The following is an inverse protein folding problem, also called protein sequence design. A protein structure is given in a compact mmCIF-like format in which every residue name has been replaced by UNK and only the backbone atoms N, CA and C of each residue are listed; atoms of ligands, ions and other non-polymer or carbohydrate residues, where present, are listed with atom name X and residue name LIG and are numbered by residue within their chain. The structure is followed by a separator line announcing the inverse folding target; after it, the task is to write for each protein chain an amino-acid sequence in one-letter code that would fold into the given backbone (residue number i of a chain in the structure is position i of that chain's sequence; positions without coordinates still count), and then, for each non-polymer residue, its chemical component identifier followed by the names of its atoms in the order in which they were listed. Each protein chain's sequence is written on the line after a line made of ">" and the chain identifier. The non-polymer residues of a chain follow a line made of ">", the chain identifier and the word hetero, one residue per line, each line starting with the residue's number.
data_IF_003158090445
#
_entry.id   IF_003158090445
#
_cell.length_a   1.000
_cell.length_b   1.000
_cell.length_c   1.000
_cell.angle_alpha   90.00
_cell.angle_beta   90.00
_cell.angle_gamma   90.00
#
_symmetry.space_group_name_H-M   'P 1'
#
loop_
_entity.id
_entity.type
_entity.pdbx_description
1 polymer ?
#
# COMPACT_ATOMS: atom_id res chain seq x y z
N UNK A 1 14.97 -17.85 28.26
CA UNK A 1 13.76 -17.16 28.28
C UNK A 1 13.19 -16.96 27.26
N UNK A 2 11.45 -17.64 27.45
CA UNK A 2 10.51 -17.73 26.71
C UNK A 2 9.98 -16.61 26.39
N UNK A 3 9.98 -15.90 25.39
CA UNK A 3 9.42 -14.45 25.35
C UNK A 3 7.62 -14.46 24.09
N UNK A 4 6.80 -14.33 24.97
CA UNK A 4 5.44 -14.68 25.06
C UNK A 4 5.49 -13.83 23.78
N UNK A 5 4.20 -14.46 22.16
CA UNK A 5 4.04 -13.98 21.15
C UNK A 5 2.38 -13.34 21.50
N UNK A 6 2.32 -12.03 21.67
CA UNK A 6 0.60 -11.24 21.48
C UNK A 6 0.48 -10.94 20.06
N UNK A 7 0.15 -12.36 19.82
CA UNK A 7 -0.56 -12.07 18.33
C UNK A 7 -1.87 -11.00 18.45
N UNK A 8 -1.88 -9.28 17.86
CA UNK A 8 -2.38 -8.58 17.82
C UNK A 8 -3.61 -8.87 16.84
N UNK A 9 -4.94 -9.81 17.07
CA UNK A 9 -5.53 -9.69 15.96
C UNK A 9 -6.18 -8.40 15.71
N UNK A 10 -6.35 -8.06 14.76
CA UNK A 10 -6.97 -7.04 13.79
C UNK A 10 -8.58 -7.36 14.24
N UNK A 11 -9.02 -6.53 15.38
CA UNK A 11 -10.47 -6.69 16.04
C UNK A 11 -10.97 -6.01 13.61
N UNK A 12 -11.35 -6.97 12.89
CA UNK A 12 -12.23 -6.40 11.70
C UNK A 12 -13.59 -6.07 12.49
N UNK A 13 -13.67 -4.60 12.45
CA UNK A 13 -14.73 -3.72 12.23
C UNK A 13 -15.41 -3.64 10.97
N UNK A 14 -16.72 -4.79 10.94
CA UNK A 14 -17.44 -4.85 9.86
C UNK A 14 -18.02 -3.87 9.90
N UNK A 15 -17.42 -2.11 9.73
CA UNK A 15 -19.00 -1.23 8.91
C UNK A 15 -19.19 -1.78 7.96
N UNK A 16 -20.41 -1.42 7.84
CA UNK A 16 -21.19 -1.15 6.36
C UNK A 16 -20.64 -0.53 5.08
N UNK A 17 -19.96 -1.64 4.31
CA UNK A 17 -19.66 -1.06 2.84
C UNK A 17 -20.53 -0.73 2.02
N UNK A 18 -20.71 0.16 1.41
CA UNK A 18 -21.46 0.60 -0.11
C UNK A 18 -20.77 0.09 -1.22
N UNK A 19 -19.84 -0.75 -1.00
CA UNK A 19 -19.06 -1.31 -1.96
C UNK A 19 -19.45 -2.41 -2.81
N UNK A 20 -19.92 -3.18 -3.40
CA UNK A 20 -19.99 -3.89 -3.90
C UNK A 20 -18.66 -4.91 -4.59
N UNK A 21 -18.10 -6.08 -4.19
CA UNK A 21 -16.71 -6.73 -4.75
C UNK A 21 -17.64 -8.15 -5.74
N UNK A 22 -17.22 -7.49 -7.29
CA UNK A 22 -17.65 -8.58 -7.92
C UNK A 22 -16.75 -9.24 -8.54
N UNK A 23 -16.75 -10.61 -8.87
CA UNK A 23 -15.36 -11.37 -9.21
C UNK A 23 -15.69 -12.00 -10.89
N UNK A 24 -14.69 -11.50 -12.03
CA UNK A 24 -15.07 -11.81 -12.73
C UNK A 24 -13.98 -12.69 -13.72
N UNK A 25 -14.37 -13.77 -14.36
CA UNK A 25 -12.83 -14.51 -15.27
C UNK A 25 -12.61 -13.33 -16.20
N UNK A 26 -11.14 -13.26 -16.48
CA UNK A 26 -10.82 -12.23 -17.20
C UNK A 26 -11.05 -12.22 -18.70
N UNK A 27 -11.32 -11.09 -19.92
CA UNK A 27 -10.90 -9.92 -19.19
C UNK A 27 -12.23 -9.23 -18.25
N UNK A 28 -11.97 -8.14 -17.22
CA UNK A 28 -12.88 -7.42 -16.67
C UNK A 28 -13.76 -6.61 -17.57
N UNK A 29 -14.66 -6.49 -17.60
CA UNK A 29 -15.99 -5.66 -18.26
C UNK A 29 -15.94 -4.12 -18.08
N UNK A 30 -16.24 -3.19 -19.04
CA UNK A 30 -16.42 -2.23 -18.65
C UNK A 30 -17.41 -1.89 -17.87
N UNK A 31 -18.64 -2.53 -17.95
CA UNK A 31 -19.30 -1.69 -17.09
C UNK A 31 -20.80 -3.16 -16.70
N UNK A 32 -21.61 -3.27 -15.59
CA UNK A 32 -22.07 -4.00 -15.39
C UNK A 32 -23.43 -3.77 -15.08
N UNK A 33 -24.68 -4.55 -15.27
CA UNK A 33 -26.02 -3.90 -14.57
C UNK A 33 -26.60 -4.89 -13.58
N UNK A 34 -27.27 -4.08 -12.68
CA UNK A 34 -27.28 -5.10 -11.64
C UNK A 34 -29.17 -4.17 -11.19
N UNK A 35 -30.23 -4.97 -11.37
CA UNK A 35 -31.42 -4.02 -10.97
C UNK A 35 -31.87 -2.68 -11.93
N UNK A 36 -31.63 -2.98 -13.22
CA UNK A 36 -31.62 -1.24 -13.78
C UNK A 36 -30.83 -0.79 -13.81
N UNK A 37 -29.44 -0.84 -12.96
CA UNK A 37 -28.69 0.24 -13.16
C UNK A 37 -27.32 -0.29 -13.52
N UNK A 38 -27.26 1.03 -14.12
CA UNK A 38 -25.51 0.29 -14.96
C UNK A 38 -24.47 1.37 -13.96
N UNK A 39 -23.30 0.38 -13.34
CA UNK A 39 -22.19 0.72 -12.75
C UNK A 39 -20.84 0.28 -13.69
N UNK A 40 -20.01 1.24 -13.82
CA UNK A 40 -18.50 0.83 -14.29
C UNK A 40 -17.65 0.35 -13.08
N UNK A 41 -17.66 -0.47 -13.78
CA UNK A 41 -16.46 -1.79 -13.26
C UNK A 41 -14.87 -1.26 -12.86
N UNK A 42 -14.43 -1.21 -11.60
CA UNK A 42 -13.07 -0.69 -11.55
C UNK A 42 -12.29 -1.70 -10.95
N UNK A 43 -11.29 -2.29 -11.56
CA UNK A 43 -10.27 -3.10 -10.82
C UNK A 43 -9.89 -3.06 -9.35
N UNK A 44 -10.06 -4.18 -8.41
CA UNK A 44 -10.13 -3.99 -6.99
C UNK A 44 -8.59 -4.18 -6.64
N UNK A 45 -7.77 -3.04 -6.78
CA UNK A 45 -6.29 -2.72 -6.67
C UNK A 45 -6.32 -2.35 -4.83
N UNK A 46 -5.91 -3.54 -3.97
CA UNK A 46 -5.56 -3.54 -2.98
C UNK A 46 -4.25 -2.91 -2.77
N UNK A 47 -4.00 -1.89 -1.65
CA UNK A 47 -2.92 -1.22 -1.56
C UNK A 47 -1.87 -2.10 -1.28
N UNK A 48 -0.65 -2.36 -1.99
CA UNK A 48 0.36 -3.03 -1.70
C UNK A 48 1.03 -2.77 -0.53
N UNK A 49 1.46 -3.94 0.54
CA UNK A 49 2.39 -3.25 1.98
C UNK A 49 3.54 -3.35 1.63
N UNK A 50 3.60 -2.06 2.15
CA UNK A 50 5.23 -1.21 1.94
C UNK A 50 6.18 -1.72 3.11
N UNK A 51 6.86 -2.02 3.70
CA UNK A 51 7.68 -2.22 4.77
C UNK A 51 8.19 -0.60 5.37
N UNK A 52 7.81 -0.08 6.22
CA UNK A 52 7.84 0.98 7.11
C UNK A 52 9.26 1.71 7.28
N UNK A 53 10.06 0.63 7.51
CA UNK A 53 11.47 0.85 7.70
C UNK A 53 12.12 0.99 6.67
N UNK A 54 12.72 -0.33 5.38
CA UNK A 54 13.23 -0.26 4.22
C UNK A 54 12.43 0.23 2.61
N UNK A 55 11.01 0.71 3.10
CA UNK A 55 10.38 1.45 1.99
C UNK A 55 10.22 0.27 0.92
N UNK A 56 10.65 -1.18 1.37
CA UNK A 56 10.43 -2.06 0.05
C UNK A 56 9.16 -2.47 0.13
N UNK A 57 8.60 -3.08 -1.17
CA UNK A 57 7.55 -3.67 -0.69
C UNK A 57 7.59 -5.34 -0.23
N UNK A 58 6.45 -6.23 -0.14
CA UNK A 58 6.22 -7.67 0.22
C UNK A 58 6.53 -8.47 1.66
N UNK A 59 6.79 -6.81 2.48
CA UNK A 59 7.23 -7.72 4.20
C UNK A 59 6.69 -6.65 5.14
N UNK A 60 5.97 -6.62 6.23
CA UNK A 60 6.00 -5.62 7.22
C UNK A 60 7.24 -4.73 8.44
N UNK A 61 7.74 -4.44 8.63
CA UNK A 61 8.70 -3.67 9.94
C UNK A 61 9.00 -4.70 10.53
N UNK A 62 8.25 -5.82 11.27
CA UNK A 62 8.58 -7.19 11.75
C UNK A 62 9.86 -7.63 11.23
N UNK A 63 9.53 -8.16 10.08
CA UNK A 63 10.40 -8.80 9.28
C UNK A 63 11.15 -8.22 8.63
N UNK A 64 11.46 -7.24 9.16
CA UNK A 64 12.21 -5.62 7.97
C UNK A 64 14.21 -6.41 8.64
N UNK A 65 14.56 -7.21 7.75
CA UNK A 65 16.03 -7.13 7.36
C UNK A 65 16.93 -6.02 7.28
N UNK A 66 16.19 -5.16 6.24
CA UNK A 66 17.03 -4.10 5.52
C UNK A 66 17.29 -3.00 6.20
N UNK A 67 18.41 -2.01 5.21
CA UNK A 67 18.53 -0.71 5.92
C UNK A 67 16.93 0.13 6.07
N UNK A 68 17.24 0.85 6.91
CA UNK A 68 16.29 2.25 6.69
C UNK A 68 16.58 3.24 5.81
N UNK A 69 15.26 3.36 5.12
CA UNK A 69 15.25 4.94 4.09
C UNK A 69 14.60 5.79 4.59
N UNK A 70 14.78 7.42 4.28
CA UNK A 70 14.23 8.86 4.56
C UNK A 70 13.11 8.10 3.50
N UNK A 71 11.28 8.57 4.28
CA UNK A 71 10.65 9.13 3.41
C UNK A 71 10.17 9.68 2.70
N UNK A 72 11.35 10.42 2.55
CA UNK A 72 10.97 11.57 1.41
C UNK A 72 11.68 11.36 0.56
N UNK A 73 13.05 11.43 0.93
CA UNK A 73 13.67 10.89 -0.15
C UNK A 73 14.64 9.68 0.03
N UNK A 74 14.12 9.00 0.04
CA UNK A 74 15.04 7.17 -0.29
C UNK A 74 16.37 6.97 0.29
N UNK A 75 17.32 7.97 1.28
CA UNK A 75 18.18 7.96 1.40
C UNK A 75 18.55 7.43 2.40
N UNK A 76 19.76 6.90 3.27
CA UNK A 76 19.99 5.96 4.13
C UNK A 76 20.22 7.44 5.16
N UNK A 77 18.92 7.84 6.01
CA UNK A 77 19.23 9.11 7.04
C UNK A 77 18.01 8.86 7.48
N UNK A 78 17.99 9.51 8.80
CA UNK A 78 16.58 10.00 9.63
C UNK A 78 15.87 10.95 9.01
N UNK A 79 14.39 10.70 9.00
CA UNK A 79 13.45 11.74 8.61
C UNK A 79 13.20 12.80 8.60
N UNK A 80 14.22 13.09 10.01
CA UNK A 80 14.11 14.73 10.97
C UNK A 80 14.40 15.51 10.02
N UNK A 81 14.67 16.72 9.68
CA UNK A 81 15.54 17.82 9.26
C UNK A 81 16.01 17.65 7.75
N UNK A 82 15.13 16.22 7.44
CA UNK A 82 15.30 15.96 5.84
C UNK A 82 14.87 17.19 4.74
N UNK A 83 15.74 18.27 4.24
CA UNK A 83 15.53 19.01 3.24
C UNK A 83 16.00 18.28 2.05
N UNK A 84 16.24 17.25 1.56
CA UNK A 84 16.37 17.29 0.05
C UNK A 84 15.21 16.49 -0.54
N UNK A 85 14.95 17.16 -1.98
CA UNK A 85 13.67 16.79 -2.56
C UNK A 85 13.57 15.41 -2.26
N UNK A 86 12.17 15.31 -3.10
CA UNK A 86 11.22 13.91 -2.99
C UNK A 86 11.49 13.07 -3.79
N UNK A 87 11.85 11.90 -3.21
CA UNK A 87 12.63 10.91 -4.75
C UNK A 87 12.14 9.56 -4.08
N UNK A 88 11.61 8.62 -4.92
CA UNK A 88 10.80 7.58 -4.89
C UNK A 88 12.20 6.64 -5.02
N UNK A 89 11.71 5.23 -4.19
CA UNK A 89 13.21 4.63 -4.70
C UNK A 89 12.66 3.47 -5.70
N UNK A 90 11.66 3.49 -6.78
CA UNK A 90 11.37 3.15 -7.24
C UNK A 90 11.60 3.83 -8.46
N UNK A 91 10.86 4.97 -8.70
CA UNK A 91 10.80 6.14 -9.63
C UNK A 91 11.50 7.17 -10.05
N UNK A 92 12.41 7.78 -8.76
CA UNK A 92 13.22 8.34 -8.73
C UNK A 92 12.60 9.62 -8.66
N UNK A 93 13.16 10.89 -9.06
CA UNK A 93 12.79 12.44 -8.22
C UNK A 93 11.50 12.48 -8.63
N UNK A 94 10.37 13.43 -7.87
CA UNK A 94 9.09 13.86 -8.22
C UNK A 94 8.15 13.60 -7.18
N UNK A 95 8.03 12.59 -6.32
CA UNK A 95 7.23 12.21 -5.50
C UNK A 95 8.10 11.29 -4.33
N UNK A 96 7.49 11.43 -3.22
CA UNK A 96 7.59 10.39 -1.93
C UNK A 96 7.62 9.57 -1.69
N UNK A 97 8.24 8.25 -1.79
CA UNK A 97 7.89 7.03 -1.57
C UNK A 97 6.82 6.66 -1.53
N UNK A 98 5.93 7.16 0.09
CA UNK A 98 4.54 7.07 0.42
C UNK A 98 3.41 8.00 -0.37
N UNK A 99 3.45 8.67 -1.56
CA UNK A 99 2.98 9.26 -2.44
C UNK A 99 2.08 7.82 -2.73
N UNK A 100 0.45 8.26 -3.09
CA UNK A 100 -0.81 7.38 -4.28
C UNK A 100 -0.35 8.06 -5.10
N UNK A 101 0.47 8.38 -5.66
CA UNK A 101 0.84 8.72 -7.25
C UNK A 101 1.88 7.65 -7.85
N UNK A 102 2.30 7.24 -6.69
CA UNK A 102 3.19 6.18 -7.38
C UNK A 102 2.84 4.78 -8.32
N UNK A 103 3.31 5.06 -9.60
CA UNK A 103 2.69 3.38 -10.07
C UNK A 103 3.38 2.38 -9.31
N UNK A 104 4.51 2.13 -8.60
CA UNK A 104 4.47 1.04 -7.95
C UNK A 104 3.95 0.58 -7.09
N UNK A 105 3.14 1.56 -5.90
CA UNK A 105 1.98 1.37 -5.35
C UNK A 105 0.88 1.19 -5.27
N UNK A 106 0.54 0.79 -6.96
CA UNK A 106 -1.03 0.50 -7.83
C UNK A 106 -0.73 -1.32 -7.82
#
# INVERSE_FOLDING_TARGET
>A
MPYTSQTKTRHIQTAPNQAIHLKFREPLPERVTIGNLVYHVRPNTLPVMRCTRCLLFGHGNIFCNGCAHCRKCSGFHDNDGCIREDHCLFCGPGHCPTSKQCPACL
#
